data_IF_143909076584
#
_entry.id   IF_143909076584
#
_cell.length_a   1.000
_cell.length_b   1.000
_cell.length_c   1.000
_cell.angle_alpha   90.00
_cell.angle_beta   90.00
_cell.angle_gamma   90.00
#
_symmetry.space_group_name_H-M   'P 1'
#
loop_
_entity.id
_entity.type
_entity.pdbx_description
1 polymer ?
#
# COMPACT_ATOMS: atom_id res chain seq x y z
N UNK A 1 -16.98 -4.11 -0.77
CA UNK A 1 -15.47 -3.70 -1.09
C UNK A 1 -14.86 -3.13 -1.85
N UNK A 2 -14.07 -2.24 -1.45
CA UNK A 2 -13.34 -1.28 -2.28
C UNK A 2 -12.67 -2.26 -2.85
N UNK A 3 -12.14 -2.36 -4.65
CA UNK A 3 -10.54 -3.19 -4.89
C UNK A 3 -9.58 -2.98 -3.95
N UNK A 4 -8.23 -3.89 -3.27
CA UNK A 4 -7.72 -3.55 -2.63
C UNK A 4 -6.62 -2.74 -3.54
N UNK A 5 -6.98 -3.09 -5.10
CA UNK A 5 -5.24 -2.24 -5.55
C UNK A 5 -5.51 -0.67 -5.70
N UNK A 6 -6.86 -0.15 -5.60
CA UNK A 6 -7.21 1.52 -5.69
C UNK A 6 -6.94 1.99 -4.23
N UNK A 7 -7.10 1.18 -3.35
CA UNK A 7 -6.75 1.51 -1.50
C UNK A 7 -5.30 1.77 -1.12
N UNK A 8 -4.82 0.48 -1.69
CA UNK A 8 -2.86 0.66 -1.61
C UNK A 8 -2.39 1.56 -2.62
N UNK A 9 -2.54 1.91 -3.54
CA UNK A 9 -2.93 3.02 -4.91
C UNK A 9 -2.87 4.37 -3.78
N UNK A 10 -4.02 4.89 -3.46
CA UNK A 10 -4.60 6.08 -3.28
C UNK A 10 -3.72 6.21 -1.60
N UNK A 11 -3.67 5.17 -0.86
CA UNK A 11 -2.76 5.39 0.31
C UNK A 11 -1.29 5.80 -0.10
N UNK A 12 -0.85 5.21 -0.81
CA UNK A 12 0.80 4.74 -1.50
C UNK A 12 1.37 6.43 -2.09
N UNK A 13 0.41 6.77 -3.03
CA UNK A 13 0.07 8.45 -3.46
C UNK A 13 0.00 9.46 -2.45
N UNK A 14 -1.02 9.00 -1.68
CA UNK A 14 -1.55 9.82 -0.74
C UNK A 14 -0.25 10.55 0.31
N UNK A 15 -0.02 9.27 0.81
CA UNK A 15 1.19 9.10 1.93
C UNK A 15 2.29 9.96 1.30
N UNK A 16 2.74 9.50 0.24
CA UNK A 16 3.84 9.93 -0.59
C UNK A 16 3.87 11.38 -0.53
N UNK A 17 2.72 12.06 -1.59
CA UNK A 17 2.46 13.74 -1.48
C UNK A 17 2.68 14.21 -0.17
N UNK A 18 1.22 13.78 0.72
CA UNK A 18 1.50 14.41 2.07
C UNK A 18 2.73 14.39 2.92
N UNK A 19 3.25 13.06 2.79
CA UNK A 19 4.71 12.96 3.49
C UNK A 19 5.82 14.30 3.13
N UNK A 20 5.84 14.09 1.49
CA UNK A 20 6.97 15.22 1.29
C UNK A 20 6.56 16.63 1.36
N UNK A 21 4.94 17.04 1.97
CA UNK A 21 4.70 17.92 2.16
C UNK A 21 5.32 18.61 3.74
N UNK A 22 5.05 17.94 4.31
CA UNK A 22 5.19 17.63 5.71
C UNK A 22 6.55 17.65 5.76
N UNK A 23 7.58 17.17 5.00
CA UNK A 23 8.86 17.61 5.18
C UNK A 23 9.37 19.14 4.52
N UNK A 24 8.48 19.31 3.46
CA UNK A 24 8.84 20.88 2.96
C UNK A 24 8.28 21.77 4.22
N UNK A 25 7.24 21.69 4.73
CA UNK A 25 6.65 22.45 6.13
C UNK A 25 7.71 22.45 7.21
N UNK A 26 8.36 21.10 7.62
CA UNK A 26 9.25 21.46 8.62
C UNK A 26 10.97 21.79 8.46
N UNK A 27 10.82 22.55 7.14
CA UNK A 27 12.18 22.95 6.84
C UNK A 27 12.90 21.76 6.34
N UNK A 28 12.68 21.03 5.90
CA UNK A 28 14.25 19.92 5.19
C UNK A 28 13.52 19.75 3.98
N UNK A 29 13.54 20.25 3.00
CA UNK A 29 13.11 20.13 1.71
C UNK A 29 14.07 19.09 0.96
N UNK A 30 15.08 18.96 1.43
CA UNK A 30 16.03 17.79 0.72
C UNK A 30 15.43 16.59 0.84
N UNK A 31 14.59 16.19 1.70
CA UNK A 31 14.06 14.59 2.30
C UNK A 31 12.51 14.71 1.50
N UNK A 32 11.89 16.34 1.31
CA UNK A 32 10.58 15.82 0.13
C UNK A 32 10.68 15.17 -0.84
N UNK A 33 10.79 14.19 -1.17
CA UNK A 33 11.05 13.51 -2.22
C UNK A 33 9.82 11.93 -1.88
N UNK A 34 8.71 12.69 -2.86
CA UNK A 34 7.70 11.67 -2.29
C UNK A 34 7.73 10.22 -2.58
N UNK A 35 8.36 10.19 -3.82
CA UNK A 35 8.75 8.74 -4.45
C UNK A 35 9.20 8.07 -3.60
N UNK A 36 10.32 8.32 -2.66
CA UNK A 36 11.15 7.61 -1.84
C UNK A 36 10.37 7.49 -0.60
N UNK A 37 9.39 8.46 -0.01
CA UNK A 37 8.06 8.54 1.08
C UNK A 37 7.49 7.27 0.31
N UNK A 38 6.77 7.31 -0.45
CA UNK A 38 6.07 6.26 -1.36
C UNK A 38 6.56 4.91 -0.86
N UNK A 39 7.67 4.57 -1.63
CA UNK A 39 8.19 3.52 -1.57
C UNK A 39 8.89 2.85 -0.07
N UNK A 40 8.66 3.46 1.22
CA UNK A 40 8.67 3.37 2.17
C UNK A 40 7.64 2.89 3.09
N UNK A 41 6.70 3.66 2.61
CA UNK A 41 4.96 3.29 3.39
C UNK A 41 4.29 2.41 2.22
N UNK A 42 4.91 1.78 1.24
CA UNK A 42 4.16 0.95 0.24
C UNK A 42 3.73 -0.20 1.07
N UNK A 43 4.32 -0.97 2.09
CA UNK A 43 4.07 -1.77 2.89
C UNK A 43 3.04 -2.21 3.99
N UNK A 44 2.89 -0.72 4.02
CA UNK A 44 1.59 -0.23 5.19
C UNK A 44 0.58 0.32 4.46
N UNK A 45 1.13 0.56 3.14
CA UNK A 45 -0.35 1.26 2.36
C UNK A 45 -1.28 -0.49 2.16
N UNK A 46 -0.36 -1.27 1.82
CA UNK A 46 -0.66 -3.29 1.93
C UNK A 46 -1.78 -3.45 2.89
N UNK A 47 -1.28 -3.27 3.95
CA UNK A 47 -1.67 -3.66 5.42
C UNK A 47 -3.35 -2.95 5.51
N UNK A 48 -3.06 -1.29 5.12
CA UNK A 48 -4.48 -0.77 5.04
C UNK A 48 -5.29 -1.29 4.20
N UNK A 49 -5.18 -1.57 3.20
CA UNK A 49 -5.72 -2.14 1.80
C UNK A 49 -6.47 -3.67 2.31
N UNK A 50 -6.14 -4.04 3.12
CA UNK A 50 -6.50 -5.52 3.44
C UNK A 50 -7.43 -5.24 4.75
N UNK A 51 -7.41 -4.18 5.58
CA UNK A 51 -8.41 -4.04 6.36
C UNK A 51 -7.37 -4.00 7.80
N UNK A 52 -6.29 -3.83 7.60
CA UNK A 52 -5.08 -3.49 8.96
C UNK A 52 -4.09 -4.95 9.23
N UNK A 53 -3.41 -4.98 10.20
CA UNK A 53 -2.41 -5.98 10.84
C UNK A 53 -2.89 -7.09 11.45
N UNK A 54 -4.42 -7.32 11.78
CA UNK A 54 -4.69 -8.49 12.41
C UNK A 54 -5.98 -9.48 12.04
N UNK A 55 -7.01 -8.36 11.25
CA UNK A 55 -8.19 -8.92 10.87
C UNK A 55 -8.07 -9.85 9.82
N UNK A 56 -6.75 -9.42 8.81
CA UNK A 56 -6.62 -9.87 7.80
C UNK A 56 -5.50 -11.23 7.95
N UNK A 57 -4.77 -11.26 8.90
CA UNK A 57 -3.97 -12.41 9.53
C UNK A 57 -4.70 -13.52 10.05
N UNK A 58 -5.84 -12.79 10.74
CA UNK A 58 -6.76 -13.97 11.29
C UNK A 58 -7.65 -14.68 10.04
N UNK A 59 -7.83 -14.00 8.98
CA UNK A 59 -8.68 -14.79 7.76
C UNK A 59 -8.06 -15.69 7.17
N UNK A 60 -6.26 -15.52 7.36
CA UNK A 60 -5.34 -15.73 6.76
C UNK A 60 -5.04 -17.32 7.70
N UNK A 61 -5.09 -17.31 8.82
CA UNK A 61 -5.22 -18.13 9.38
C UNK A 61 -6.39 -19.19 9.51
N UNK A 62 -7.56 -18.70 9.82
CA UNK A 62 -8.92 -19.74 9.61
C UNK A 62 -9.27 -19.91 8.49
N UNK A 63 -8.92 -19.52 6.92
CA UNK A 63 -8.78 -20.38 5.81
C UNK A 63 -7.33 -21.16 5.77
N UNK A 64 -6.42 -21.36 6.08
CA UNK A 64 -5.31 -22.28 6.29
C UNK A 64 -6.05 -23.24 6.86
N UNK A 65 -6.84 -23.30 8.23
CA UNK A 65 -7.04 -23.76 9.35
C UNK A 65 -8.39 -25.12 8.67
N UNK A 66 -9.34 -24.43 7.63
CA UNK A 66 -10.29 -24.92 7.44
C UNK A 66 -10.69 -25.43 6.42
N UNK A 67 -9.21 -25.89 5.37
CA UNK A 67 -8.93 -26.78 4.31
C UNK A 67 -9.84 -26.16 3.97
N UNK A 68 -10.52 -25.02 3.15
CA UNK A 68 -11.23 -24.37 2.07
C UNK A 68 -10.38 -23.56 1.06
N UNK A 69 -9.89 -23.96 0.36
CA UNK A 69 -8.42 -23.88 -0.79
C UNK A 69 -9.19 -22.30 -1.10
N UNK A 70 -10.35 -22.09 -1.37
CA UNK A 70 -11.20 -21.13 -2.31
C UNK A 70 -10.92 -19.74 -1.70
N UNK A 71 -10.95 -19.45 0.18
CA UNK A 71 -10.87 -18.67 0.87
C UNK A 71 -9.00 -18.16 0.37
N UNK A 72 -8.15 -19.13 0.44
CA UNK A 72 -6.89 -18.64 0.61
C UNK A 72 -6.00 -18.62 -0.81
N UNK A 73 -6.87 -18.81 -1.60
CA UNK A 73 -6.86 -18.47 -3.17
C UNK A 73 -7.03 -17.30 -3.21
N UNK A 74 -8.47 -16.29 -2.64
CA UNK A 74 -8.99 -15.41 -2.59
C UNK A 74 -8.30 -14.31 -1.83
N UNK A 75 -7.53 -14.30 -0.85
CA UNK A 75 -6.49 -13.66 0.07
C UNK A 75 -5.17 -13.35 -0.81
N UNK A 76 -5.01 -14.85 -1.23
CA UNK A 76 -3.69 -14.44 -2.02
C UNK A 76 -3.83 -13.14 -3.59
N UNK A 77 -4.83 -13.35 -4.30
CA UNK A 77 -5.22 -12.37 -5.22
C UNK A 77 -5.38 -11.01 -4.66
N UNK A 78 -5.83 -10.99 -3.58
CA UNK A 78 -6.16 -9.62 -2.19
C UNK A 78 -4.68 -8.59 -2.20
N UNK A 79 -4.08 -9.89 -1.82
CA UNK A 79 -2.51 -9.06 -1.36
C UNK A 79 -1.74 -8.97 -2.89
N UNK A 80 -1.88 -9.74 -3.74
CA UNK A 80 -1.02 -9.17 -4.88
C UNK A 80 -1.66 -8.03 -5.68
N UNK A 81 -2.65 -8.23 -5.88
CA UNK A 81 -3.79 -6.59 -6.32
C UNK A 81 -3.27 -5.63 -4.94
N UNK A 82 -3.58 -5.48 -4.05
CA UNK A 82 -2.78 -4.87 -2.71
C UNK A 82 -1.50 -4.23 -3.27
N UNK A 83 -0.37 -4.91 -3.10
CA UNK A 83 0.93 -5.08 -3.56
C UNK A 83 1.14 -4.15 -4.80
N UNK A 84 0.21 -4.73 -6.23
CA UNK A 84 0.30 -4.29 -7.04
C UNK A 84 -0.04 -3.08 -7.80
N UNK A 85 -1.09 -2.25 -6.58
CA UNK A 85 -1.75 -0.70 -6.60
C UNK A 85 -0.84 0.01 -5.67
N UNK A 86 0.11 -0.61 -4.80
CA UNK A 86 1.00 0.15 -3.71
C UNK A 86 1.84 0.30 -4.97
N UNK A 87 2.55 -0.60 -5.79
CA UNK A 87 3.69 -0.21 -6.22
C UNK A 87 3.67 0.35 -7.63
N UNK A 88 2.22 0.39 -8.44
CA UNK A 88 1.73 1.61 -9.02
C UNK A 88 1.68 3.24 -8.83
N UNK A 89 1.34 3.19 -7.47
CA UNK A 89 1.31 4.26 -6.84
C UNK A 89 2.86 4.95 -6.35
N UNK A 90 3.59 4.05 -6.33
CA UNK A 90 5.21 4.46 -6.09
C UNK A 90 5.92 4.48 -7.45
N UNK A 91 5.67 3.58 -8.90
CA UNK A 91 5.69 4.53 -10.10
C UNK A 91 5.09 5.20 -10.68
N UNK A 92 3.97 5.75 -10.17
CA UNK A 92 3.33 6.92 -10.69
C UNK A 92 4.49 8.23 -9.95
N UNK A 93 4.32 8.37 -8.88
CA UNK A 93 5.19 9.31 -8.15
C UNK A 93 6.55 9.61 -8.76
N UNK A 94 7.07 8.30 -8.89
CA UNK A 94 8.31 7.74 -9.57
C UNK A 94 8.59 8.89 -11.04
N UNK A 95 7.56 8.36 -11.95
CA UNK A 95 7.27 9.35 -13.41
C UNK A 95 6.85 10.35 -12.94
N UNK A 96 6.23 11.22 -12.08
CA UNK A 96 6.11 12.36 -12.25
C UNK A 96 7.06 12.90 -11.85
N UNK A 97 8.35 12.58 -11.20
CA UNK A 97 9.43 13.23 -10.14
C UNK A 97 10.59 13.25 -11.59
N UNK A 98 10.58 12.06 -12.18
CA UNK A 98 11.54 12.28 -13.24
C UNK A 98 11.41 13.42 -14.24
N UNK A 99 12.54 13.47 -14.57
CA UNK A 99 12.07 14.56 -15.58
C UNK A 99 12.42 14.44 -17.57
#
# INVERSE_FOLDING_TARGET
>A
MAPPLFLALGVTVGGGLLGAFGHWIAGNPHEANASAIAFRIRIWAVAVALGGTISALEHFEQSLTSRAVSDLLRGSIALIAAYGGAELGYWLLRAWMLP
#
